data_IF_942869804727
#
_entry.id   IF_942869804727
#
_cell.length_a   1.000
_cell.length_b   1.000
_cell.length_c   1.000
_cell.angle_alpha   90.00
_cell.angle_beta   90.00
_cell.angle_gamma   90.00
#
_symmetry.space_group_name_H-M   'P 1'
#
loop_
_entity.id
_entity.type
_entity.pdbx_description
1 polymer ?
#
# COMPACT_ATOMS: atom_id res chain seq x y z
N UNK A 1 12.05 6.48 16.72
CA UNK A 1 12.14 4.76 16.93
C UNK A 1 14.02 4.77 16.35
N UNK A 2 14.59 3.27 16.95
CA UNK A 2 16.25 2.79 17.12
C UNK A 2 16.31 1.64 15.62
N UNK A 3 17.34 1.66 14.99
CA UNK A 3 18.02 0.41 14.27
C UNK A 3 17.94 -0.48 15.18
N UNK A 4 17.43 -1.67 14.50
CA UNK A 4 17.67 -2.88 14.80
C UNK A 4 18.86 -3.89 13.48
N UNK A 5 18.17 -4.36 12.73
CA UNK A 5 18.66 -5.11 11.64
C UNK A 5 18.15 -4.59 10.36
N UNK A 6 18.50 -5.29 9.35
CA UNK A 6 17.59 -5.50 8.07
C UNK A 6 17.12 -6.95 7.75
N UNK A 7 16.31 -6.63 6.53
CA UNK A 7 15.19 -7.50 6.05
C UNK A 7 14.97 -7.98 4.72
N UNK A 8 15.27 -8.45 3.97
CA UNK A 8 15.24 -9.02 2.37
C UNK A 8 13.64 -8.72 2.30
N UNK A 9 13.14 -8.12 1.10
CA UNK A 9 11.93 -8.61 0.62
C UNK A 9 11.91 -8.58 -0.65
N UNK A 10 11.34 -9.53 -1.42
CA UNK A 10 10.93 -9.36 -2.61
C UNK A 10 9.51 -9.38 -3.17
N UNK A 11 9.93 -8.71 -4.04
CA UNK A 11 8.90 -8.08 -5.11
C UNK A 11 8.73 -7.94 -6.37
N UNK A 12 7.66 -8.25 -7.02
CA UNK A 12 7.95 -8.17 -8.49
C UNK A 12 7.22 -7.26 -9.04
N UNK A 13 8.06 -6.61 -10.41
CA UNK A 13 7.36 -5.53 -11.20
C UNK A 13 6.55 -5.38 -12.13
N UNK A 14 6.32 -4.68 -12.81
CA UNK A 14 5.16 -4.77 -13.96
C UNK A 14 5.82 -6.01 -15.28
N UNK A 15 6.61 -5.56 -15.38
CA UNK A 15 7.37 -6.46 -16.15
C UNK A 15 7.59 -8.18 -15.70
N UNK A 16 7.58 -8.01 -14.69
CA UNK A 16 7.46 -9.33 -13.73
C UNK A 16 8.84 -9.49 -13.47
N UNK A 17 9.63 -9.17 -13.34
CA UNK A 17 11.25 -9.17 -12.42
C UNK A 17 10.95 -9.28 -11.27
N UNK A 18 11.98 -9.99 -10.81
CA UNK A 18 11.96 -9.98 -9.42
C UNK A 18 13.27 -9.01 -8.52
N UNK A 19 12.76 -8.27 -8.10
CA UNK A 19 13.34 -7.30 -7.00
C UNK A 19 13.43 -7.22 -5.68
N UNK A 20 14.40 -7.05 -5.09
CA UNK A 20 15.37 -7.57 -4.05
C UNK A 20 15.70 -6.13 -2.96
N UNK A 21 14.48 -5.86 -2.03
CA UNK A 21 14.45 -4.59 -1.14
C UNK A 21 15.28 -4.78 0.05
N UNK A 22 16.83 -4.61 0.41
CA UNK A 22 17.83 -4.65 1.76
C UNK A 22 17.05 -3.42 2.81
N UNK A 23 15.74 -3.79 3.09
CA UNK A 23 14.89 -2.80 3.93
C UNK A 23 15.36 -3.21 5.33
N UNK A 24 15.73 -1.89 6.52
CA UNK A 24 15.91 -1.27 7.54
C UNK A 24 14.58 -1.84 8.36
N UNK A 25 14.89 -2.40 9.30
CA UNK A 25 13.75 -2.71 10.78
C UNK A 25 13.78 -1.90 11.86
N UNK A 26 13.22 -1.31 12.38
CA UNK A 26 13.09 -0.61 13.53
C UNK A 26 12.64 -0.38 14.63
N UNK A 27 13.37 -0.61 16.00
CA UNK A 27 12.45 -0.61 17.35
C UNK A 27 11.79 0.52 17.70
N UNK A 28 10.15 0.28 17.54
CA UNK A 28 9.47 1.32 18.04
C UNK A 28 10.30 1.97 19.58
N UNK A 29 10.31 3.09 19.87
CA UNK A 29 10.69 3.82 21.29
C UNK A 29 9.27 3.88 22.08
N UNK A 30 7.66 4.07 21.33
CA UNK A 30 6.73 4.42 22.01
C UNK A 30 6.49 3.15 23.09
N UNK A 31 6.68 3.78 24.18
CA UNK A 31 6.15 2.54 25.64
C UNK A 31 4.70 2.09 25.15
N UNK A 32 3.73 2.40 24.30
CA UNK A 32 2.13 1.75 24.03
C UNK A 32 2.79 0.67 22.84
N UNK A 33 3.74 0.80 22.13
CA UNK A 33 4.14 0.14 20.96
C UNK A 33 4.94 -0.96 20.58
N UNK A 34 6.50 -0.42 21.56
CA UNK A 34 7.37 -1.33 21.70
C UNK A 34 7.80 -2.34 20.39
N UNK A 35 7.05 -2.85 19.23
CA UNK A 35 7.02 -3.65 18.39
C UNK A 35 8.07 -3.09 17.45
N UNK A 36 8.70 -4.05 16.55
CA UNK A 36 9.18 -3.73 15.33
C UNK A 36 8.30 -3.44 13.99
N UNK A 37 9.04 -2.23 13.21
CA UNK A 37 8.84 -1.53 12.15
C UNK A 37 9.84 -2.00 11.26
N UNK A 38 9.02 -2.01 9.68
CA UNK A 38 10.24 -2.49 8.90
C UNK A 38 9.45 -0.79 7.90
N UNK A 39 10.74 -0.20 7.49
CA UNK A 39 10.20 0.65 6.74
C UNK A 39 9.58 0.16 4.99
N UNK A 40 9.14 1.12 4.66
CA UNK A 40 8.03 0.85 4.14
C UNK A 40 8.42 1.95 2.31
N UNK A 41 9.28 1.89 1.46
CA UNK A 41 9.27 2.76 0.38
C UNK A 41 8.44 2.70 -0.44
N UNK A 42 8.28 4.31 -0.88
CA UNK A 42 6.99 4.58 -1.62
C UNK A 42 6.95 3.69 -3.21
N UNK A 43 7.96 2.78 -3.19
CA UNK A 43 7.65 2.10 -4.24
C UNK A 43 6.95 0.48 -4.43
N UNK A 44 6.64 0.52 -2.84
CA UNK A 44 5.94 -0.56 -2.33
C UNK A 44 4.73 -0.47 -1.50
N UNK A 45 4.04 -1.24 -1.70
CA UNK A 45 2.42 -1.29 -0.70
C UNK A 45 2.26 -2.28 0.16
N UNK A 46 2.24 -1.98 1.30
CA UNK A 46 2.55 -2.45 2.65
C UNK A 46 1.82 -4.44 2.46
N UNK A 47 2.31 -5.33 2.43
CA UNK A 47 2.17 -6.57 3.03
C UNK A 47 1.80 -6.90 0.92
N UNK A 48 1.81 -5.90 0.06
CA UNK A 48 2.34 -6.90 -1.49
C UNK A 48 3.34 -7.11 -1.81
N UNK A 49 3.63 -8.23 -2.51
CA UNK A 49 4.78 -8.46 -3.25
C UNK A 49 4.70 -8.24 -4.67
N UNK A 50 4.24 -6.91 -4.76
CA UNK A 50 3.98 -6.33 -6.16
C UNK A 50 4.40 -5.14 -6.03
N UNK A 51 5.36 -3.83 -6.84
CA UNK A 51 5.45 -2.72 -6.62
C UNK A 51 3.93 -1.80 -6.94
N UNK A 52 3.60 -0.57 -6.02
CA UNK A 52 3.23 0.20 -6.63
C UNK A 52 2.42 0.12 -7.73
N UNK A 53 3.81 0.78 -9.05
CA UNK A 53 3.59 0.33 -10.43
C UNK A 53 2.75 -0.83 -10.89
N UNK A 54 2.98 -1.90 -10.93
CA UNK A 54 2.17 -2.80 -11.02
C UNK A 54 0.71 -3.02 -10.59
N UNK A 55 0.59 -1.92 -9.59
CA UNK A 55 -1.44 -1.77 -9.31
C UNK A 55 -1.61 -1.16 -10.14
N UNK A 56 -0.78 0.59 -10.19
CA UNK A 56 -1.37 1.14 -11.26
C UNK A 56 -1.64 0.84 -12.28
N UNK A 57 -0.78 0.35 -13.14
CA UNK A 57 -0.71 -0.20 -14.54
C UNK A 57 -2.22 -1.29 -14.25
N UNK A 58 -2.12 -2.34 -13.54
CA UNK A 58 -3.42 -3.23 -13.39
C UNK A 58 -4.57 -2.41 -13.15
N UNK A 59 -4.71 -1.36 -12.41
CA UNK A 59 -6.14 -0.48 -12.06
C UNK A 59 -6.19 0.06 -13.52
N UNK A 60 -5.54 0.27 -14.60
CA UNK A 60 -5.84 0.94 -15.57
C UNK A 60 -5.38 2.42 -15.54
N UNK A 61 -4.35 2.66 -14.47
CA UNK A 61 -3.57 4.06 -14.93
C UNK A 61 -2.99 4.39 -15.03
N UNK A 62 -2.24 3.12 -15.96
CA UNK A 62 -1.06 3.70 -17.13
C UNK A 62 -1.37 1.96 -17.81
N UNK A 63 -1.00 2.28 -19.12
CA UNK A 63 -1.19 1.22 -19.99
C UNK A 63 -0.11 -0.18 -20.13
N UNK A 64 -0.75 -1.00 -20.11
CA UNK A 64 -0.33 -2.59 -20.22
C UNK A 64 0.60 -3.08 -21.05
N UNK A 65 1.68 -3.49 -20.88
CA UNK A 65 2.52 -3.86 -21.61
C UNK A 65 2.79 -5.44 -20.88
N UNK A 66 2.00 -5.86 -20.09
CA UNK A 66 2.10 -7.10 -19.03
C UNK A 66 1.65 -8.16 -19.40
N UNK A 67 2.25 -9.36 -20.04
CA UNK A 67 1.84 -10.52 -20.38
C UNK A 67 1.80 -11.11 -18.84
N UNK A 68 0.58 -11.57 -18.43
CA UNK A 68 0.51 -11.63 -16.74
C UNK A 68 -0.94 -12.49 -16.69
N UNK A 69 -0.98 -13.05 -15.79
CA UNK A 69 -1.86 -13.98 -14.81
C UNK A 69 -3.00 -13.41 -14.60
N UNK A 70 -4.23 -13.82 -15.14
CA UNK A 70 -5.18 -12.74 -15.11
C UNK A 70 -6.29 -12.72 -13.54
N UNK A 71 -5.72 -13.80 -13.43
CA UNK A 71 -6.37 -14.56 -11.77
C UNK A 71 -5.57 -13.65 -10.52
N UNK A 72 -4.23 -13.01 -10.86
CA UNK A 72 -3.27 -11.96 -10.08
C UNK A 72 -4.06 -10.81 -10.04
N UNK A 73 -4.07 -9.98 -11.38
CA UNK A 73 -4.70 -9.31 -12.02
C UNK A 73 -6.17 -8.50 -11.23
N UNK A 74 -6.76 -9.84 -11.43
CA UNK A 74 -8.13 -9.46 -10.96
C UNK A 74 -8.00 -9.02 -9.14
N UNK A 75 -7.51 -9.73 -8.45
CA UNK A 75 -6.86 -9.75 -6.92
C UNK A 75 -6.57 -8.28 -6.65
N UNK A 76 -5.50 -7.92 -7.56
CA UNK A 76 -5.46 -6.21 -7.46
C UNK A 76 -6.18 -5.41 -7.56
N UNK A 77 -6.97 -5.62 -9.09
CA UNK A 77 -8.30 -4.37 -9.39
C UNK A 77 -8.90 -4.62 -8.04
N UNK A 78 -9.58 -5.97 -7.26
CA UNK A 78 -10.41 -5.52 -6.41
C UNK A 78 -10.25 -5.46 -5.15
N UNK A 79 -8.92 -5.67 -4.65
CA UNK A 79 -8.11 -4.66 -3.82
C UNK A 79 -7.96 -3.48 -3.63
N UNK A 80 -7.43 -3.04 -4.95
CA UNK A 80 -7.26 -1.44 -5.27
C UNK A 80 -8.68 -0.63 -5.46
N UNK A 81 -9.96 -0.94 -5.75
CA UNK A 81 -11.05 -0.45 -5.40
C UNK A 81 -11.34 -0.89 -4.35
N UNK A 82 -11.25 -1.71 -3.32
CA UNK A 82 -11.67 -1.65 -2.24
C UNK A 82 -10.93 -0.52 -1.22
N UNK A 83 -10.05 -0.52 -1.47
CA UNK A 83 -8.85 0.47 -0.62
C UNK A 83 -9.37 1.82 -1.12
N UNK A 84 -9.40 2.36 -2.61
CA UNK A 84 -9.98 4.24 -3.00
C UNK A 84 -11.68 4.16 -2.33
N UNK A 85 -12.21 3.33 -2.30
CA UNK A 85 -13.26 3.31 -1.35
C UNK A 85 -13.27 3.91 -0.22
N UNK A 86 -12.60 2.83 0.67
CA UNK A 86 -12.35 3.19 1.78
C UNK A 86 -11.80 4.42 2.03
N UNK A 87 -10.79 4.79 1.86
CA UNK A 87 -9.82 6.32 1.66
C UNK A 87 -10.79 7.26 1.06
N UNK A 88 -11.74 7.34 0.35
CA UNK A 88 -12.54 7.90 -0.36
C UNK A 88 -13.74 8.11 1.20
N UNK A 89 -14.38 7.18 1.96
CA UNK A 89 -15.25 7.47 3.26
C UNK A 89 -14.39 8.33 4.17
N UNK A 90 -13.28 7.63 4.17
CA UNK A 90 -12.49 8.72 5.54
C UNK A 90 -11.99 10.24 5.05
N UNK A 91 -11.28 10.44 3.25
CA UNK A 91 -11.49 11.71 3.10
C UNK A 91 -12.85 12.60 3.36
N UNK A 92 -14.25 11.87 2.73
CA UNK A 92 -15.32 12.58 2.78
C UNK A 92 -15.66 13.10 4.15
N UNK A 93 -15.59 12.17 5.21
CA UNK A 93 -15.53 12.67 6.56
C UNK A 93 -14.47 13.48 7.29
N UNK A 94 -13.65 13.83 7.01
CA UNK A 94 -12.42 14.45 7.25
C UNK A 94 -13.00 16.09 6.51
N UNK A 95 -12.73 16.21 5.29
CA UNK A 95 -13.58 17.10 4.26
C UNK A 95 -14.53 17.49 4.69
N UNK A 96 -15.71 17.25 5.03
CA UNK A 96 -16.78 17.65 5.71
C UNK A 96 -16.79 18.22 7.18
N UNK A 97 -15.90 17.14 7.98
CA UNK A 97 -15.21 18.09 9.16
C UNK A 97 -14.51 19.98 9.57
N UNK A 98 -13.65 18.78 7.95
CA UNK A 98 -12.92 20.54 8.00
C UNK A 98 -12.93 21.78 6.82
N UNK A 99 -13.94 21.19 6.13
CA UNK A 99 -14.32 22.28 5.59
C UNK A 99 -13.57 22.49 3.80
N UNK A 100 -12.67 20.95 3.57
CA UNK A 100 -11.39 21.27 2.89
C UNK A 100 -12.15 21.41 1.30
N UNK A 101 -11.43 21.75 0.38
CA UNK A 101 -11.60 22.13 -1.18
C UNK A 101 -12.21 20.32 -1.59
N UNK A 102 -12.70 20.16 -2.49
CA UNK A 102 -13.27 18.83 -3.19
C UNK A 102 -12.38 18.39 -3.74
N UNK A 103 -11.37 19.09 -4.41
CA UNK A 103 -10.37 18.72 -5.22
C UNK A 103 -9.33 17.76 -5.02
N UNK A 104 -9.19 17.19 -4.04
CA UNK A 104 -7.65 16.41 -3.45
C UNK A 104 -8.12 15.12 -4.22
N UNK A 105 -7.62 15.02 -5.51
CA UNK A 105 -6.92 13.55 -6.07
C UNK A 105 -6.17 13.26 -5.39
N UNK A 106 -5.70 12.42 -5.08
CA UNK A 106 -4.97 11.53 -4.46
C UNK A 106 -4.30 10.20 -5.51
N UNK A 107 -3.52 10.08 -6.03
CA UNK A 107 -2.98 8.79 -6.38
C UNK A 107 -2.81 7.70 -5.34
N UNK A 108 -2.93 6.49 -6.53
CA UNK A 108 -2.67 5.40 -4.89
C UNK A 108 -1.33 5.31 -3.96
N UNK A 109 -0.06 5.73 -4.25
CA UNK A 109 1.04 5.98 -3.45
C UNK A 109 0.54 7.24 -2.39
N UNK A 110 0.01 8.15 -2.41
CA UNK A 110 -0.38 9.32 -1.79
C UNK A 110 -1.19 8.64 -0.50
N UNK A 111 -2.34 7.83 -0.94
CA UNK A 111 -3.75 7.15 -0.43
C UNK A 111 -2.67 6.56 0.97
N UNK A 112 -1.76 5.66 0.62
CA UNK A 112 -0.93 4.73 1.12
C UNK A 112 -0.14 5.44 1.92
N UNK A 113 0.55 6.45 1.91
CA UNK A 113 1.41 7.28 2.38
C UNK A 113 0.53 7.74 4.15
N UNK A 114 -0.57 8.33 3.34
CA UNK A 114 -1.68 8.68 4.33
C UNK A 114 -2.15 7.94 5.20
N UNK A 115 -2.47 6.72 5.13
CA UNK A 115 -2.91 6.24 5.88
C UNK A 115 -1.88 5.16 6.70
N UNK A 116 -0.42 5.25 6.21
CA UNK A 116 0.48 4.43 6.70
C UNK A 116 1.34 5.60 7.73
N UNK A 117 1.13 6.89 7.66
CA UNK A 117 1.46 7.81 8.64
C UNK A 117 0.57 8.06 9.22
N UNK A 118 -0.76 7.70 9.41
CA UNK A 118 -1.94 8.02 9.77
C UNK A 118 -2.31 6.80 10.95
N UNK A 119 -1.62 5.98 10.67
CA UNK A 119 -1.94 4.23 10.91
C UNK A 119 -3.65 3.86 11.41
N UNK A 120 -4.46 4.38 10.29
CA UNK A 120 -5.41 4.07 9.87
C UNK A 120 -5.69 3.24 8.75
N UNK A 121 -5.06 2.01 8.98
CA UNK A 121 -5.29 0.84 7.46
C UNK A 121 -6.44 0.35 7.56
N UNK A 122 -7.08 0.47 6.32
CA UNK A 122 -8.69 -0.07 6.07
C UNK A 122 -9.17 -1.71 7.25
N UNK A 123 -9.81 -2.16 7.55
CA UNK A 123 -9.84 -3.46 7.97
C UNK A 123 -9.27 -4.23 7.09
N UNK A 124 -9.08 -5.35 7.20
CA UNK A 124 -9.01 -6.51 6.16
C UNK A 124 -10.17 -6.85 5.11
N UNK A 125 -10.36 -6.80 4.38
CA UNK A 125 -11.31 -7.29 3.51
C UNK A 125 -11.69 -8.62 4.17
N UNK A 126 -12.91 -9.28 4.19
CA UNK A 126 -13.04 -10.51 4.95
C UNK A 126 -12.49 -11.55 3.96
N UNK A 127 -11.92 -10.93 3.09
CA UNK A 127 -12.11 -12.35 1.72
C UNK A 127 -10.83 -12.22 0.45
N UNK A 128 -9.75 -10.89 1.09
CA UNK A 128 -9.20 -10.68 0.47
C UNK A 128 -7.53 -10.14 1.57
N UNK A 129 -6.74 -11.45 1.29
CA UNK A 129 -5.43 -11.66 1.71
C UNK A 129 -5.48 -12.11 3.41
N UNK A 130 -5.30 -12.67 3.83
CA UNK A 130 -4.87 -13.61 4.84
C UNK A 130 -3.36 -14.52 3.85
N UNK A 131 -1.90 -13.52 4.07
CA UNK A 131 -0.64 -14.51 4.17
C UNK A 131 -0.83 -15.01 5.37
N UNK A 132 -0.30 -16.66 5.26
CA UNK A 132 0.01 -17.23 6.36
C UNK A 132 1.12 -16.96 6.69
#
# INVERSE_FOLDING_TARGET
MKYRDRRKRYVRDSEGHRLVYNLRRLRCQEKSCGKLHTELPDVLIPYKRYTRETFEVVAGVRTPDIPTDERTHRKMRAWTRYFRQYFNMVHMWISTRLRLPPRLFYDLGDMVTLIVRGGHWPPAPVRAFCPG
#
